data_IF_681642501157
#
_entry.id   IF_681642501157
#
_cell.length_a   1.000
_cell.length_b   1.000
_cell.length_c   1.000
_cell.angle_alpha   90.00
_cell.angle_beta   90.00
_cell.angle_gamma   90.00
#
_symmetry.space_group_name_H-M   'P 1'
#
loop_
_entity.id
_entity.type
_entity.pdbx_description
1 polymer ?
#
# COMPACT_ATOMS: atom_id res chain seq x y z
N UNK A 1 -27.29 -14.19 26.41
CA UNK A 1 -26.42 -12.97 25.27
C UNK A 1 -24.95 -12.58 25.74
N UNK A 2 -24.26 -13.21 26.96
CA UNK A 2 -23.16 -12.45 27.07
C UNK A 2 -21.77 -13.18 26.84
N UNK A 3 -22.06 -14.59 26.12
CA UNK A 3 -21.07 -15.75 25.79
C UNK A 3 -20.23 -15.06 24.39
N UNK A 4 -21.64 -15.00 23.75
CA UNK A 4 -21.23 -15.05 22.09
C UNK A 4 -20.51 -13.75 22.05
N UNK A 5 -20.46 -12.35 22.31
CA UNK A 5 -19.81 -11.49 22.68
C UNK A 5 -18.70 -11.32 22.84
N UNK A 6 -18.30 -12.05 23.89
CA UNK A 6 -17.04 -12.70 23.92
C UNK A 6 -16.17 -12.99 23.23
N UNK A 7 -16.77 -14.04 22.52
CA UNK A 7 -16.12 -15.06 21.48
C UNK A 7 -15.53 -14.28 20.35
N UNK A 8 -17.02 -13.36 20.39
CA UNK A 8 -16.08 -12.08 18.85
C UNK A 8 -15.68 -11.05 19.07
N UNK A 9 -14.89 -10.77 20.74
CA UNK A 9 -14.16 -10.06 21.03
C UNK A 9 -12.41 -11.09 20.84
N UNK A 10 -12.45 -12.29 21.26
CA UNK A 10 -11.29 -13.06 20.84
C UNK A 10 -10.86 -13.38 19.47
N UNK A 11 -11.95 -13.20 18.81
CA UNK A 11 -11.30 -13.49 17.30
C UNK A 11 -10.74 -12.22 17.29
N UNK A 12 -11.60 -11.04 17.09
CA UNK A 12 -10.65 -9.75 16.69
C UNK A 12 -9.47 -9.33 17.29
N UNK A 13 -9.11 -9.94 18.74
CA UNK A 13 -8.08 -9.91 19.55
C UNK A 13 -6.57 -10.68 18.59
N UNK A 14 -7.01 -12.07 18.44
CA UNK A 14 -6.48 -12.84 17.44
C UNK A 14 -6.04 -12.02 15.93
N UNK A 15 -7.03 -11.67 15.48
CA UNK A 15 -6.86 -10.92 14.02
C UNK A 15 -6.12 -9.86 14.19
N UNK A 16 -5.45 -9.35 15.37
CA UNK A 16 -4.92 -8.16 15.35
C UNK A 16 -3.62 -8.57 16.14
N UNK A 17 -3.39 -9.80 16.66
CA UNK A 17 -2.15 -10.33 16.75
C UNK A 17 -1.40 -10.58 15.70
N UNK A 18 -1.69 -11.55 14.47
CA UNK A 18 -0.95 -12.00 13.39
C UNK A 18 -0.22 -10.74 13.01
N UNK A 19 0.69 -10.88 12.41
CA UNK A 19 1.45 -10.03 11.47
C UNK A 19 1.08 -9.96 9.99
N UNK A 20 1.32 -9.34 9.47
CA UNK A 20 1.61 -9.51 7.22
C UNK A 20 1.71 -10.69 7.79
N UNK A 21 1.24 -11.21 6.58
CA UNK A 21 1.91 -12.89 5.99
C UNK A 21 3.64 -12.77 5.32
N UNK A 22 3.92 -13.24 5.80
CA UNK A 22 5.41 -13.63 5.06
C UNK A 22 5.45 -15.15 4.55
N UNK A 23 5.80 -15.21 3.17
CA UNK A 23 5.94 -16.39 2.61
C UNK A 23 5.05 -17.39 2.37
N UNK A 24 3.75 -16.60 2.40
CA UNK A 24 2.28 -18.08 2.82
C UNK A 24 2.26 -18.43 2.15
N UNK A 25 2.32 -19.76 1.64
CA UNK A 25 2.08 -20.48 0.47
C UNK A 25 0.48 -21.50 1.11
N UNK A 26 -0.36 -20.97 -0.08
CA UNK A 26 -1.56 -21.42 0.07
C UNK A 26 -1.79 -22.49 -0.96
N UNK A 27 -2.59 -23.81 -0.58
CA UNK A 27 -2.92 -24.41 -1.23
C UNK A 27 -4.64 -25.22 -1.38
N UNK A 28 -5.07 -25.70 -2.48
CA UNK A 28 -6.49 -25.15 -2.67
C UNK A 28 -7.10 -26.41 -1.03
N UNK A 29 -8.04 -26.49 -0.77
CA UNK A 29 -8.83 -27.42 0.74
C UNK A 29 -8.59 -28.74 0.09
N UNK A 30 -7.72 -29.41 0.86
CA UNK A 30 -7.86 -30.52 1.11
C UNK A 30 -6.64 -31.77 0.07
N UNK A 31 -6.09 -30.61 -0.48
CA UNK A 31 -4.52 -30.81 -1.00
C UNK A 31 -3.14 -31.81 -0.07
N UNK A 32 -2.70 -32.91 -0.36
CA UNK A 32 -1.88 -33.18 0.78
C UNK A 32 -0.92 -33.73 -0.48
N UNK A 33 -0.56 -33.45 -1.65
CA UNK A 33 0.48 -33.66 -2.14
C UNK A 33 1.64 -32.44 -2.45
N UNK A 34 2.82 -32.90 -3.09
CA UNK A 34 4.03 -32.26 -3.02
C UNK A 34 3.52 -30.67 -3.51
N UNK A 35 4.33 -29.48 -2.99
CA UNK A 35 4.12 -28.13 -3.54
C UNK A 35 3.86 -27.95 -4.88
N UNK A 36 2.99 -27.88 -6.02
CA UNK A 36 3.31 -27.61 -7.15
C UNK A 36 3.29 -26.20 -7.80
N UNK A 37 3.82 -25.86 -8.98
CA UNK A 37 3.70 -24.34 -9.69
C UNK A 37 2.47 -24.41 -9.82
N UNK A 38 1.85 -23.42 -9.57
CA UNK A 38 0.59 -22.71 -9.26
C UNK A 38 0.21 -22.45 -8.02
N UNK A 39 0.64 -22.79 -6.98
CA UNK A 39 0.45 -22.90 -5.53
C UNK A 39 0.71 -21.52 -5.31
N UNK A 40 -0.23 -20.20 -4.81
CA UNK A 40 -0.11 -19.21 -4.63
C UNK A 40 1.31 -18.83 -3.32
N UNK A 41 2.54 -18.19 -3.73
CA UNK A 41 2.97 -17.75 -2.29
C UNK A 41 2.92 -16.04 -2.12
N UNK A 42 2.03 -16.24 -1.18
CA UNK A 42 1.86 -14.23 -0.91
C UNK A 42 2.37 -14.11 0.30
N UNK A 43 3.24 -12.77 0.14
CA UNK A 43 3.87 -11.94 1.39
C UNK A 43 3.50 -10.27 1.31
N UNK A 44 3.70 -9.99 2.26
CA UNK A 44 3.52 -8.32 3.30
C UNK A 44 4.56 -8.41 4.10
N UNK A 45 5.28 -8.74 4.15
CA UNK A 45 6.76 -8.88 5.18
C UNK A 45 7.79 -7.58 4.69
N UNK A 46 6.99 -6.35 3.90
CA UNK A 46 7.95 -5.57 3.24
C UNK A 46 7.58 -4.23 3.76
N UNK A 47 8.42 -2.73 3.57
CA UNK A 47 7.85 -1.77 3.61
C UNK A 47 6.64 -1.10 2.99
N UNK A 48 6.33 -0.81 3.62
CA UNK A 48 4.67 -0.23 3.68
C UNK A 48 3.86 -1.38 2.89
N UNK A 49 4.17 -2.67 3.74
CA UNK A 49 3.13 -3.95 3.06
C UNK A 49 1.82 -3.77 3.90
N UNK A 50 1.17 -4.63 3.21
CA UNK A 50 0.03 -5.13 4.47
C UNK A 50 -1.28 -6.02 3.77
N UNK A 51 -1.43 -7.21 4.25
CA UNK A 51 -2.22 -8.06 4.69
C UNK A 51 -2.01 -9.49 5.74
N UNK A 52 -2.74 -9.74 6.26
CA UNK A 52 -3.26 -10.36 7.70
C UNK A 52 -3.20 -11.68 7.21
N UNK A 53 -4.17 -12.32 6.01
CA UNK A 53 -4.49 -13.74 6.08
C UNK A 53 -4.76 -14.01 5.15
N UNK A 54 -4.66 -15.07 4.11
CA UNK A 54 -4.84 -15.11 2.91
C UNK A 54 -5.89 -16.55 3.36
N UNK A 55 -6.78 -17.36 2.75
CA UNK A 55 -7.64 -17.95 2.87
C UNK A 55 -8.02 -18.58 1.31
N UNK A 56 -8.01 -19.69 0.71
CA UNK A 56 -8.37 -20.39 -0.10
C UNK A 56 -10.00 -21.08 -0.52
N UNK A 57 -10.45 -20.17 -1.45
CA UNK A 57 -11.65 -20.84 -1.34
C UNK A 57 -12.22 -21.80 -2.48
N UNK A 58 -11.50 -21.60 -3.31
CA UNK A 58 -11.13 -22.84 -4.71
C UNK A 58 -9.66 -22.59 -5.17
N UNK A 59 -9.66 -23.31 -6.67
CA UNK A 59 -8.31 -23.54 -7.00
C UNK A 59 -7.55 -22.43 -7.24
N UNK A 60 -8.88 -21.49 -7.57
CA UNK A 60 -8.33 -19.83 -8.57
C UNK A 60 -8.82 -18.58 -7.54
N UNK A 61 -9.64 -19.41 -6.58
CA UNK A 61 -10.52 -18.01 -6.04
C UNK A 61 -9.85 -18.05 -4.38
N UNK A 62 -9.51 -16.56 -4.21
CA UNK A 62 -8.45 -16.19 -2.66
C UNK A 62 -9.37 -15.51 -2.17
N UNK A 63 -9.68 -15.24 -0.88
CA UNK A 63 -10.06 -14.38 0.17
C UNK A 63 -8.91 -13.92 1.06
N UNK A 64 -8.69 -12.55 1.25
CA UNK A 64 -8.02 -11.71 1.32
C UNK A 64 -8.12 -10.94 2.31
N UNK A 65 -7.93 -10.88 3.79
CA UNK A 65 -7.82 -10.34 5.07
C UNK A 65 -7.23 -8.99 5.17
N UNK A 66 -7.46 -7.94 5.01
CA UNK A 66 -6.81 -6.59 5.20
C UNK A 66 -6.27 -6.23 6.85
N UNK A 67 -5.42 -6.16 7.53
CA UNK A 67 -4.91 -5.93 8.78
C UNK A 67 -5.52 -3.72 8.71
N UNK A 68 -6.21 -4.02 10.21
CA UNK A 68 -6.48 -2.57 10.85
C UNK A 68 -5.33 -1.96 10.69
N UNK A 69 -5.59 -0.16 10.90
CA UNK A 69 -4.42 0.75 10.95
C UNK A 69 -4.26 0.25 12.23
N UNK A 70 -3.14 0.63 12.71
CA UNK A 70 -2.31 0.63 13.94
C UNK A 70 -2.83 1.41 15.00
N UNK A 71 -3.39 2.69 14.75
CA UNK A 71 -4.03 3.25 15.75
C UNK A 71 -5.71 3.33 15.59
N UNK A 72 -6.51 2.65 14.64
CA UNK A 72 -7.75 2.54 14.54
C UNK A 72 -8.28 1.09 13.89
N UNK A 73 -8.55 0.47 14.55
CA UNK A 73 -8.63 -0.99 14.34
C UNK A 73 -10.28 -1.02 13.31
N UNK A 74 -11.04 0.14 13.69
CA UNK A 74 -12.08 0.40 12.68
C UNK A 74 -11.83 0.48 10.98
N UNK A 75 -10.48 0.81 10.60
CA UNK A 75 -10.03 1.12 9.15
C UNK A 75 -9.52 0.27 8.71
N UNK A 76 -9.84 -0.26 7.57
CA UNK A 76 -8.71 -1.05 6.27
C UNK A 76 -9.37 -0.94 5.11
N UNK A 77 -8.17 -0.67 4.70
CA UNK A 77 -8.39 0.10 3.32
C UNK A 77 -7.32 -0.31 2.56
N UNK A 78 -5.69 0.30 3.24
CA UNK A 78 -4.68 -0.14 2.83
C UNK A 78 -4.53 -1.71 2.15
N UNK A 79 -3.59 -1.98 1.21
CA UNK A 79 -3.50 -3.26 1.24
C UNK A 79 -1.98 -2.75 -0.10
N UNK A 80 -1.38 -3.95 0.59
CA UNK A 80 -0.12 -3.99 -0.40
C UNK A 80 0.47 -5.21 0.06
N UNK A 81 1.14 -5.94 -1.28
CA UNK A 81 0.80 -7.86 -0.76
C UNK A 81 1.88 -7.77 -2.37
N UNK A 82 2.86 -9.31 -2.26
CA UNK A 82 3.36 -9.63 -3.45
C UNK A 82 3.04 -11.11 -3.19
N UNK A 83 2.72 -11.26 -4.61
CA UNK A 83 2.19 -12.67 -4.85
C UNK A 83 3.41 -13.60 -5.89
N UNK A 84 4.18 -14.64 -5.48
CA UNK A 84 5.06 -15.17 -6.42
C UNK A 84 4.77 -17.15 -6.60
N UNK A 85 5.35 -17.76 -7.00
CA UNK A 85 5.10 -19.20 -7.67
C UNK A 85 3.98 -19.23 -8.33
N UNK A 86 3.60 -18.32 -9.11
CA UNK A 86 2.27 -18.34 -10.53
C UNK A 86 2.76 -18.94 -11.29
N UNK A 87 1.10 -19.86 -12.15
CA UNK A 87 1.80 -20.45 -13.62
C UNK A 87 1.30 -18.89 -14.90
N UNK A 88 1.93 -19.48 -16.17
CA UNK A 88 1.36 -19.16 -17.32
C UNK A 88 0.10 -19.23 -17.50
N UNK A 89 -0.55 -18.29 -17.62
CA UNK A 89 -2.03 -18.19 -17.85
C UNK A 89 -3.15 -18.55 -16.73
N UNK A 90 -2.44 -18.92 -15.79
CA UNK A 90 -3.47 -19.21 -14.37
C UNK A 90 -3.98 -18.37 -14.27
N UNK A 91 -5.68 -18.11 -13.88
CA UNK A 91 -6.36 -16.72 -14.38
C UNK A 91 -6.88 -17.13 -12.33
N UNK A 92 -6.91 -16.16 -11.80
CA UNK A 92 -7.54 -16.26 -10.45
C UNK A 92 -8.01 -14.69 -10.10
N UNK A 93 -8.73 -15.12 -9.10
CA UNK A 93 -10.00 -13.74 -8.42
C UNK A 93 -9.40 -13.52 -6.85
N UNK A 94 -8.98 -12.43 -6.94
CA UNK A 94 -8.70 -11.69 -5.31
C UNK A 94 -10.05 -11.47 -4.81
N UNK A 95 -10.61 -12.02 -3.44
CA UNK A 95 -11.60 -11.10 -2.69
C UNK A 95 -10.99 -10.65 -1.51
N UNK A 96 -10.76 -8.91 -1.61
CA UNK A 96 -10.76 -8.17 -0.42
C UNK A 96 -12.22 -8.33 0.46
N UNK A 97 -12.09 -9.02 1.32
CA UNK A 97 -13.40 -9.47 2.27
C UNK A 97 -13.92 -8.00 3.16
N UNK A 98 -12.73 -7.69 3.85
CA UNK A 98 -12.60 -6.89 5.09
C UNK A 98 -12.19 -5.45 4.54
N UNK A 99 -13.04 -4.56 3.46
CA UNK A 99 -12.98 -3.60 3.38
C UNK A 99 -13.83 -2.40 4.38
N UNK A 100 -13.69 -1.20 4.90
CA UNK A 100 -13.89 -0.65 5.81
C UNK A 100 -14.61 0.33 4.54
N UNK A 101 -14.60 0.77 3.48
CA UNK A 101 -15.40 1.64 2.91
C UNK A 101 -16.53 1.17 2.49
N UNK A 102 -17.55 2.33 2.54
CA UNK A 102 -19.28 1.97 2.35
C UNK A 102 -19.37 2.44 1.05
N UNK A 103 -18.97 3.53 0.54
CA UNK A 103 -18.76 4.03 -0.63
C UNK A 103 -17.34 4.57 -1.21
N UNK A 104 -17.21 3.46 -2.46
CA UNK A 104 -15.61 3.16 -2.79
C UNK A 104 -15.69 3.57 -4.41
N UNK A 105 -15.04 4.27 -4.86
CA UNK A 105 -14.65 5.10 -5.71
C UNK A 105 -14.09 3.71 -6.92
N UNK A 106 -14.24 2.65 -6.92
CA UNK A 106 -14.30 1.56 -7.20
C UNK A 106 -15.48 0.85 -8.01
N UNK A 107 -16.54 1.50 -7.86
CA UNK A 107 -17.88 1.61 -8.61
C UNK A 107 -17.71 3.14 -9.63
N UNK A 108 -17.19 3.72 -9.56
CA UNK A 108 -16.69 4.48 -10.92
C UNK A 108 -15.46 4.57 -11.08
N UNK A 109 -14.84 3.41 -11.33
CA UNK A 109 -13.59 3.13 -12.04
C UNK A 109 -12.09 3.51 -11.45
N UNK A 110 -12.36 3.89 -10.16
CA UNK A 110 -11.34 3.07 -9.56
C UNK A 110 -10.65 1.88 -10.03
N UNK A 111 -9.50 1.30 -10.06
CA UNK A 111 -8.64 0.01 -9.79
C UNK A 111 -7.27 0.11 -9.02
N UNK A 112 -7.25 -1.07 -8.57
CA UNK A 112 -5.81 -1.52 -8.09
C UNK A 112 -4.64 -1.46 -8.81
N UNK A 113 -3.48 -0.91 -8.36
CA UNK A 113 -2.50 -1.23 -9.14
C UNK A 113 -1.28 -2.45 -9.17
N UNK A 114 -0.83 -2.76 -10.41
CA UNK A 114 -0.16 -4.22 -10.35
C UNK A 114 1.28 -4.16 -10.79
N UNK A 115 2.56 -4.13 -10.53
CA UNK A 115 3.94 -4.44 -11.17
C UNK A 115 4.44 -6.01 -10.91
N UNK A 116 5.39 -6.18 -11.97
CA UNK A 116 6.18 -7.21 -11.75
C UNK A 116 7.48 -6.78 -11.83
N UNK A 117 8.51 -8.14 -11.30
CA UNK A 117 9.61 -7.66 -11.34
C UNK A 117 9.92 -7.65 -12.98
N UNK A 118 9.65 -7.89 -14.08
CA UNK A 118 9.80 -7.88 -15.51
C UNK A 118 9.50 -6.52 -16.01
N UNK A 119 8.35 -6.06 -15.13
CA UNK A 119 7.07 -4.68 -15.60
C UNK A 119 7.58 -3.89 -14.21
N UNK A 120 8.67 -3.05 -14.10
CA UNK A 120 8.52 -2.27 -12.53
C UNK A 120 7.75 -0.91 -11.81
N UNK A 121 7.18 -0.49 -13.28
CA UNK A 121 6.51 0.59 -13.51
C UNK A 121 5.18 0.02 -12.71
N UNK A 122 4.52 0.99 -11.96
CA UNK A 122 2.87 0.51 -11.69
C UNK A 122 2.06 0.93 -12.95
N UNK A 123 1.31 0.47 -12.67
CA UNK A 123 -0.22 0.18 -14.30
C UNK A 123 -1.41 -0.24 -13.29
N UNK A 124 -2.33 0.80 -13.58
CA UNK A 124 -3.73 0.13 -12.85
C UNK A 124 -4.37 -1.37 -13.34
N UNK A 125 -4.73 -1.75 -12.75
CA UNK A 125 -5.62 -2.82 -13.95
C UNK A 125 -6.93 -2.20 -14.02
N UNK A 126 -7.46 -2.80 -15.42
CA UNK A 126 -8.32 -2.52 -16.18
C UNK A 126 -9.37 -2.18 -15.29
N UNK A 127 -10.45 -1.78 -15.35
CA UNK A 127 -11.51 -1.08 -14.26
C UNK A 127 -12.71 -2.26 -14.55
N UNK A 128 -12.57 -3.03 -16.23
CA UNK A 128 -13.90 -4.13 -15.98
C UNK A 128 -13.24 -5.62 -15.08
N UNK A 129 -12.22 -5.49 -14.82
CA UNK A 129 -11.31 -6.78 -14.13
C UNK A 129 -11.88 -6.50 -12.88
N UNK A 130 -12.38 -5.65 -12.08
CA UNK A 130 -12.70 -5.23 -10.72
C UNK A 130 -14.20 -5.06 -10.60
N UNK A 131 -14.26 -5.34 -9.42
CA UNK A 131 -15.44 -5.80 -8.58
C UNK A 131 -15.88 -4.86 -7.39
N UNK A 132 -16.88 -4.50 -6.72
CA UNK A 132 -17.41 -4.08 -5.79
C UNK A 132 -18.67 -3.88 -5.50
N UNK A 133 -19.00 -4.74 -4.65
CA UNK A 133 -20.68 -5.12 -3.82
C UNK A 133 -20.42 -5.50 -2.80
N UNK A 134 -22.05 -5.76 -2.51
CA UNK A 134 -22.33 -6.17 -0.64
C UNK A 134 -22.05 -7.24 -0.68
N UNK A 135 -21.25 -8.53 0.18
CA UNK A 135 -21.59 -9.78 -0.39
C UNK A 135 -22.59 -10.45 1.09
N UNK A 136 -23.57 -11.01 0.91
CA UNK A 136 -24.28 -11.74 2.06
C UNK A 136 -23.52 -12.60 3.15
N UNK A 137 -23.08 -13.11 2.32
CA UNK A 137 -21.92 -14.56 3.05
C UNK A 137 -20.62 -14.01 3.85
N UNK A 138 -20.48 -13.05 3.12
CA UNK A 138 -19.29 -11.73 4.18
C UNK A 138 -19.84 -11.02 5.64
N UNK A 139 -20.92 -11.73 6.37
CA UNK A 139 -21.73 -10.91 7.28
C UNK A 139 -22.07 -9.53 6.62
N UNK A 140 -22.78 -9.70 5.34
CA UNK A 140 -23.08 -8.05 4.48
C UNK A 140 -22.19 -7.02 4.42
N UNK A 141 -20.78 -7.51 4.89
CA UNK A 141 -19.91 -6.29 4.28
C UNK A 141 -19.61 -5.95 2.78
N UNK A 142 -19.00 -5.29 2.37
CA UNK A 142 -18.18 -4.49 1.19
C UNK A 142 -17.21 -5.80 0.66
N UNK A 143 -16.98 -6.23 -0.41
CA UNK A 143 -16.26 -6.94 -1.38
C UNK A 143 -15.69 -6.38 -2.34
N UNK A 144 -14.66 -6.36 -2.43
CA UNK A 144 -13.60 -5.80 -3.25
C UNK A 144 -12.86 -6.95 -4.24
N UNK A 145 -12.95 -7.75 -5.45
CA UNK A 145 -12.71 -8.34 -6.28
C UNK A 145 -12.00 -8.23 -6.96
N UNK A 146 -11.09 -8.43 -7.34
CA UNK A 146 -10.51 -8.36 -8.89
C UNK A 146 -9.92 -9.88 -9.57
N UNK A 147 -10.20 -9.90 -10.49
CA UNK A 147 -9.54 -11.03 -12.14
C UNK A 147 -8.30 -10.39 -12.07
N UNK A 148 -6.97 -11.55 -12.18
CA UNK A 148 -5.74 -11.02 -13.00
C UNK A 148 -5.48 -12.28 -13.25
N UNK A 149 -4.73 -12.11 -14.50
CA UNK A 149 -4.33 -13.44 -15.36
C UNK A 149 -2.86 -13.05 -15.11
N UNK A 150 -1.98 -14.24 -14.65
CA UNK A 150 -0.17 -14.18 -14.85
C UNK A 150 -0.22 -14.45 -15.93
N UNK A 151 1.10 -13.90 -16.52
CA UNK A 151 1.93 -14.03 -18.00
C UNK A 151 3.10 -14.45 -18.00
N UNK A 152 3.57 -14.51 -16.77
CA UNK A 152 5.59 -14.86 -16.64
C UNK A 152 5.38 -15.82 -15.42
N UNK A 153 5.73 -17.04 -15.60
CA UNK A 153 6.39 -18.11 -14.19
C UNK A 153 7.46 -17.34 -13.25
N UNK A 154 8.31 -16.68 -13.99
CA UNK A 154 9.36 -16.17 -12.83
C UNK A 154 9.01 -14.87 -12.33
N UNK A 155 8.18 -14.12 -12.85
CA UNK A 155 7.97 -12.92 -12.24
C UNK A 155 7.21 -13.40 -10.98
N UNK A 156 7.58 -12.14 -9.57
CA UNK A 156 6.90 -11.60 -8.70
C UNK A 156 6.06 -10.52 -8.94
N UNK A 157 4.64 -10.81 -8.51
CA UNK A 157 3.94 -9.72 -9.09
C UNK A 157 3.30 -8.84 -7.59
N UNK A 158 3.33 -7.55 -7.71
CA UNK A 158 3.21 -6.63 -6.40
C UNK A 158 1.49 -5.92 -7.07
N UNK A 159 0.74 -6.17 -5.78
CA UNK A 159 -0.58 -5.31 -5.90
C UNK A 159 -0.35 -4.42 -4.80
N UNK A 160 -1.34 -3.82 -5.29
CA UNK A 160 -1.53 -2.26 -3.92
C UNK A 160 -2.66 -1.98 -4.10
N UNK A 161 -3.36 -0.64 -3.30
CA UNK A 161 -4.15 -0.13 -3.18
C UNK A 161 -4.32 0.93 -3.89
N UNK A 162 -2.86 1.80 -4.18
CA UNK A 162 -2.71 3.07 -4.94
C UNK A 162 -1.34 3.16 -5.17
N UNK A 163 -0.85 3.71 -5.58
CA UNK A 163 1.24 3.62 -5.85
C UNK A 163 1.82 3.96 -4.72
N UNK A 164 2.55 2.61 -4.18
CA UNK A 164 2.58 3.61 -2.93
C UNK A 164 4.17 3.97 -2.98
N UNK A 165 4.26 5.14 -1.63
CA UNK A 165 5.35 5.48 -1.82
C UNK A 165 5.93 5.65 -0.16
N UNK A 166 7.20 4.75 -0.77
CA UNK A 166 8.07 3.97 0.93
C UNK A 166 8.32 5.27 1.62
N UNK A 167 8.62 4.99 3.06
CA UNK A 167 9.91 5.77 3.67
C UNK A 167 11.28 5.67 2.97
N UNK A 168 11.65 4.96 3.00
CA UNK A 168 12.84 5.13 1.68
C UNK A 168 13.09 5.40 1.05
N UNK A 169 11.93 5.45 -0.03
CA UNK A 169 11.94 6.41 -1.37
C UNK A 169 12.06 8.20 -0.81
N UNK A 170 11.42 8.37 0.14
CA UNK A 170 11.34 9.65 0.81
C UNK A 170 12.45 10.42 1.30
N UNK A 171 13.36 9.68 2.07
CA UNK A 171 14.81 9.46 2.59
C UNK A 171 15.52 10.11 1.81
N UNK A 172 15.58 9.16 0.06
CA UNK A 172 16.59 8.94 -0.73
C UNK A 172 16.32 10.28 -1.69
N UNK A 173 15.02 10.71 -1.58
CA UNK A 173 14.53 11.66 -2.37
C UNK A 173 15.05 13.03 -1.49
N UNK A 174 14.71 12.98 -0.31
CA UNK A 174 15.31 14.16 0.37
C UNK A 174 16.84 14.16 0.22
N UNK A 175 17.60 13.76 0.35
CA UNK A 175 19.02 13.12 0.40
C UNK A 175 19.39 13.71 -1.07
N UNK A 176 18.80 13.32 -2.36
CA UNK A 176 18.99 13.99 -3.68
C UNK A 176 18.55 15.74 -3.47
N UNK A 177 17.56 16.42 -2.78
CA UNK A 177 17.37 17.53 -2.86
C UNK A 177 19.06 18.29 -2.15
N UNK A 178 19.01 17.80 -0.89
CA UNK A 178 20.21 18.44 0.02
C UNK A 178 21.87 18.34 -0.94
N UNK A 179 21.71 17.27 -1.72
CA UNK A 179 23.21 17.07 -2.58
C UNK A 179 22.88 17.90 -3.76
N UNK A 180 21.94 18.55 -3.80
CA UNK A 180 22.21 19.60 -5.25
C UNK A 180 22.57 20.98 -4.47
N UNK A 181 22.12 21.34 -3.30
CA UNK A 181 22.63 22.18 -2.43
C UNK A 181 22.06 23.55 -2.69
N UNK A 182 21.17 23.14 -3.21
CA UNK A 182 20.13 24.81 -3.53
C UNK A 182 20.02 25.93 -2.17
N UNK A 183 20.48 26.63 -2.35
CA UNK A 183 20.52 28.47 -2.08
C UNK A 183 19.41 28.36 -1.13
N UNK A 184 18.15 27.98 -1.73
CA UNK A 184 16.68 28.75 -0.95
C UNK A 184 16.26 27.27 -0.55
N UNK A 185 16.64 26.20 -0.53
CA UNK A 185 15.97 25.03 0.21
C UNK A 185 17.10 24.39 1.49
N UNK A 186 16.60 24.22 2.55
CA UNK A 186 16.94 23.75 4.00
C UNK A 186 16.66 23.01 4.55
N UNK A 187 16.64 21.75 4.57
CA UNK A 187 16.14 20.68 5.51
C UNK A 187 16.15 21.19 7.24
N UNK A 188 15.27 21.01 7.71
CA UNK A 188 15.56 21.12 9.19
C UNK A 188 14.41 19.75 9.67
N UNK A 189 14.84 18.95 10.93
CA UNK A 189 14.04 18.04 11.67
C UNK A 189 13.03 18.78 12.59
N UNK A 190 12.31 18.20 12.60
CA UNK A 190 11.18 19.23 13.20
C UNK A 190 10.49 18.46 14.24
N UNK A 191 10.91 17.15 14.57
CA UNK A 191 10.93 16.00 15.67
C UNK A 191 10.64 14.07 14.76
N UNK A 192 10.21 13.75 15.91
CA UNK A 192 10.35 12.33 15.81
C UNK A 192 8.47 11.85 15.73
N UNK A 193 8.60 10.83 15.38
CA UNK A 193 6.58 10.34 15.03
C UNK A 193 6.88 9.18 16.50
N UNK A 194 5.29 8.67 16.62
CA UNK A 194 5.26 8.18 17.63
C UNK A 194 6.31 6.44 17.54
N UNK A 195 6.49 6.58 16.55
CA UNK A 195 7.26 5.36 16.42
C UNK A 195 8.89 5.80 16.02
N UNK A 196 9.11 6.88 16.48
CA UNK A 196 10.38 7.69 16.83
C UNK A 196 11.06 7.76 15.35
N UNK A 197 10.39 7.54 13.99
CA UNK A 197 10.86 7.83 12.32
C UNK A 197 10.65 9.54 12.39
N UNK A 198 11.90 9.76 11.77
CA UNK A 198 12.29 11.33 11.39
C UNK A 198 11.25 12.19 10.54
N UNK A 199 10.64 13.29 11.01
CA UNK A 199 9.72 14.40 10.56
C UNK A 199 10.58 15.34 10.40
N UNK A 200 10.67 15.76 8.65
CA UNK A 200 11.59 16.79 8.51
C UNK A 200 10.37 18.05 7.67
N UNK A 201 11.13 19.07 7.68
CA UNK A 201 10.66 20.37 6.95
C UNK A 201 11.61 20.60 5.91
N UNK A 202 11.34 21.14 4.50
CA UNK A 202 12.02 21.80 3.51
C UNK A 202 11.64 23.17 3.24
N UNK A 203 11.49 24.17 3.93
CA UNK A 203 11.46 25.59 4.00
C UNK A 203 11.86 26.06 2.44
N UNK A 204 10.76 26.45 1.48
CA UNK A 204 11.62 27.31 0.40
C UNK A 204 11.69 28.77 0.98
N UNK A 205 13.22 29.11 1.12
CA UNK A 205 13.25 30.27 1.62
C UNK A 205 13.76 31.10 -0.18
N UNK A 206 12.65 31.61 -0.47
CA UNK A 206 13.12 32.74 -1.36
C UNK A 206 13.79 33.93 -1.12
N UNK A 207 15.40 33.41 -1.48
CA UNK A 207 16.26 34.44 -1.64
C UNK A 207 15.82 35.57 -3.04
N UNK A 208 14.74 36.45 -2.71
CA UNK A 208 15.13 38.05 -3.36
C UNK A 208 16.58 38.21 -3.26
N UNK A 209 17.42 37.86 -4.19
CA UNK A 209 18.72 38.03 -4.45
C UNK A 209 19.07 38.03 -5.49
N UNK A 210 18.53 39.17 -6.41
CA UNK A 210 19.22 40.46 -7.56
C UNK A 210 18.78 41.61 -6.86
N UNK A 211 20.18 42.31 -7.16
CA UNK A 211 20.03 44.02 -6.56
C UNK A 211 18.70 44.37 -7.65
N UNK A 212 17.83 44.78 -6.82
CA UNK A 212 16.68 45.80 -7.66
C UNK A 212 17.51 47.11 -8.80
N UNK A 213 17.93 46.30 -9.79
CA UNK A 213 18.12 47.91 -10.53
C UNK A 213 17.71 48.54 -11.14
N UNK A 214 17.14 49.35 -10.05
CA UNK A 214 16.13 50.61 -11.06
C UNK A 214 17.12 51.13 -11.99
N UNK A 215 16.59 51.48 -13.32
CA UNK A 215 16.64 51.56 -14.52
C UNK A 215 18.32 52.93 -14.81
N UNK A 216 18.61 53.32 -13.45
CA UNK A 216 19.60 54.19 -13.28
C UNK A 216 21.20 53.99 -12.91
N UNK A 217 20.88 52.52 -12.30
CA UNK A 217 22.72 52.37 -11.92
C UNK A 217 23.06 52.42 -10.71
N UNK A 218 22.52 52.92 -10.08
CA UNK A 218 23.36 52.97 -8.77
C UNK A 218 22.56 52.21 -7.38
N UNK A 219 23.87 51.57 -6.75
CA UNK A 219 23.93 50.93 -5.61
C UNK A 219 22.86 51.89 -4.28
N UNK A 220 22.50 51.33 -3.64
CA UNK A 220 21.63 51.78 -2.47
C UNK A 220 22.04 50.79 -1.61
N UNK A 221 22.69 51.39 -0.17
CA UNK A 221 23.23 50.02 1.09
C UNK A 221 22.13 50.34 2.10
N UNK A 222 22.39 48.84 2.46
CA UNK A 222 20.61 48.14 3.37
C UNK A 222 20.52 49.20 4.26
N UNK A 223 19.33 49.76 4.65
CA UNK A 223 19.17 50.43 5.83
C UNK A 223 18.74 49.56 6.55
N UNK A 224 19.32 49.41 8.14
CA UNK A 224 18.73 48.65 9.10
C UNK A 224 17.55 49.36 10.03
N UNK A 225 16.78 47.95 10.26
CA UNK A 225 15.31 48.71 10.82
C UNK A 225 15.63 48.33 11.66
N UNK A 226 15.33 49.40 13.40
CA UNK A 226 15.10 49.39 14.46
C UNK A 226 13.77 48.71 14.56
#
# INVERSE_FOLDING_TARGET
MSEVTKINNLSHLFEALVGNVNKLMVTPPGYTGVSRKSHLVFDACFESGNLGRVDCISEFEFDLFIRPDTCNPRFRVWFNFTVENVQETQRVIFNIVNFSKTKSLYRDGMSPVVKSTSRPKWQRLPAKNVYYYRCPDHRRNYVMSFAFCFDREDDVYQFAYCYPYTYTRLQHYLDSLERRNLDYLQREQLGLSVVSECVCACPFRCRLHGPIVNHQGVRQKPRHLV
#
